data_IF_221206242981
#
_entry.id   IF_221206242981
#
_cell.length_a   1.000
_cell.length_b   1.000
_cell.length_c   1.000
_cell.angle_alpha   90.00
_cell.angle_beta   90.00
_cell.angle_gamma   90.00
#
_symmetry.space_group_name_H-M   'P 1'
#
loop_
_entity.id
_entity.type
_entity.pdbx_description
1 polymer ?
#
# COMPACT_ATOMS: atom_id res chain seq x y z
N UNK A 1 7.20 17.77 3.78
CA UNK A 1 5.81 16.90 2.70
C UNK A 1 4.83 16.46 3.93
N UNK A 2 3.59 16.66 3.17
CA UNK A 2 2.17 16.54 4.18
C UNK A 2 2.12 15.06 4.04
N UNK A 3 2.92 13.75 5.18
CA UNK A 3 2.56 12.50 4.80
C UNK A 3 1.17 11.98 5.19
N UNK A 4 0.26 12.74 5.62
CA UNK A 4 -0.88 12.48 6.10
C UNK A 4 -1.63 12.06 4.35
N UNK A 5 -1.46 12.47 3.17
CA UNK A 5 -1.56 12.25 1.92
C UNK A 5 -1.39 10.81 1.70
N UNK A 6 -0.64 10.12 2.09
CA UNK A 6 -0.18 8.48 1.83
C UNK A 6 -1.21 7.67 1.49
N UNK A 7 -1.68 7.61 2.54
CA UNK A 7 -3.24 6.48 2.89
C UNK A 7 -3.99 7.10 1.79
N UNK A 8 -4.18 7.99 1.25
CA UNK A 8 -5.05 8.58 -0.05
C UNK A 8 -4.66 8.47 -0.88
N UNK A 9 -3.15 8.50 -0.86
CA UNK A 9 -2.70 7.60 -1.97
C UNK A 9 -2.76 6.25 -2.81
N UNK A 10 -2.57 5.69 -1.63
CA UNK A 10 -2.66 4.00 -1.57
C UNK A 10 -3.90 3.24 -1.49
N UNK A 11 -5.09 4.37 -1.32
CA UNK A 11 -6.50 4.21 -1.90
C UNK A 11 -6.67 4.26 -3.53
N UNK A 12 -6.13 5.57 -3.69
CA UNK A 12 -6.66 5.90 -5.07
C UNK A 12 -5.73 5.13 -6.44
N UNK A 13 -4.74 4.22 -6.07
CA UNK A 13 -3.75 3.68 -6.79
C UNK A 13 -4.35 2.00 -6.72
N UNK A 14 -4.94 1.59 -6.03
CA UNK A 14 -5.65 -0.07 -5.48
C UNK A 14 -6.80 0.52 -6.41
N UNK A 15 -7.63 1.14 -6.26
CA UNK A 15 -9.08 2.00 -6.86
C UNK A 15 -8.78 1.62 -8.14
N UNK A 16 -8.03 2.16 -9.16
CA UNK A 16 -7.49 2.32 -10.27
C UNK A 16 -6.80 0.87 -11.05
N UNK A 17 -5.88 0.30 -10.00
CA UNK A 17 -5.05 -0.46 -10.80
C UNK A 17 -6.24 -2.15 -10.36
N UNK A 18 -6.77 -2.40 -9.21
CA UNK A 18 -7.14 -3.15 -8.91
C UNK A 18 -6.19 -3.74 -7.28
N UNK A 19 -5.97 -5.04 -6.97
CA UNK A 19 -5.14 -5.64 -6.04
C UNK A 19 -3.40 -5.25 -7.26
N UNK A 20 -2.61 -4.68 -5.96
CA UNK A 20 -1.11 -4.49 -6.71
C UNK A 20 -0.38 -5.75 -5.34
N UNK A 21 0.79 -5.87 -6.14
CA UNK A 21 2.28 -6.60 -5.18
C UNK A 21 2.55 -5.18 -4.53
N UNK A 22 2.90 -5.96 -3.52
CA UNK A 22 3.77 -5.16 -2.45
C UNK A 22 4.99 -3.75 -3.04
N UNK A 23 6.00 -4.67 -3.89
CA UNK A 23 6.74 -3.94 -4.97
C UNK A 23 6.38 -2.75 -5.51
N UNK A 24 5.22 -3.48 -6.48
CA UNK A 24 4.69 -2.39 -7.30
C UNK A 24 4.28 -1.43 -6.70
N UNK A 25 3.71 -1.74 -5.77
CA UNK A 25 2.90 -0.50 -4.91
C UNK A 25 4.39 0.66 -3.96
N UNK A 26 4.68 0.08 -4.16
CA UNK A 26 6.73 1.19 -3.32
C UNK A 26 6.85 1.07 -4.48
N UNK A 27 7.11 0.96 -5.35
CA UNK A 27 7.76 1.88 -6.76
C UNK A 27 6.95 3.04 -7.22
N UNK A 28 4.87 2.34 -7.14
CA UNK A 28 4.05 3.85 -7.69
C UNK A 28 4.38 4.95 -6.47
N UNK A 29 4.48 4.82 -4.88
CA UNK A 29 4.24 5.36 -3.99
C UNK A 29 5.35 6.78 -4.55
N UNK A 30 6.97 5.66 -4.41
CA UNK A 30 7.86 6.49 -3.87
C UNK A 30 8.01 7.17 -5.22
N UNK A 31 7.37 7.41 -6.54
CA UNK A 31 7.44 8.18 -7.61
C UNK A 31 7.23 9.48 -6.83
N UNK A 32 5.74 9.41 -6.39
CA UNK A 32 4.92 10.56 -5.73
C UNK A 32 5.62 11.22 -4.33
N UNK A 33 6.58 9.93 -3.31
CA UNK A 33 7.32 10.39 -2.15
C UNK A 33 8.35 9.87 -1.84
N UNK A 34 9.05 10.99 -2.54
CA UNK A 34 10.85 10.39 -2.51
C UNK A 34 11.20 10.18 -1.04
N UNK A 35 12.38 9.66 -0.76
CA UNK A 35 12.74 9.00 0.69
C UNK A 35 11.29 8.00 0.95
N UNK A 36 10.11 7.60 0.88
CA UNK A 36 9.23 6.43 1.46
C UNK A 36 10.01 5.43 1.57
N UNK A 37 9.82 4.64 2.36
CA UNK A 37 10.65 3.17 2.16
C UNK A 37 10.08 2.28 2.34
N UNK A 38 10.50 0.97 2.22
CA UNK A 38 9.84 -0.19 2.47
C UNK A 38 9.24 -0.47 3.66
N UNK A 39 9.93 -0.04 4.58
CA UNK A 39 9.57 0.12 6.02
C UNK A 39 8.36 0.92 6.70
N UNK A 40 8.43 2.28 6.10
CA UNK A 40 7.19 3.14 5.95
C UNK A 40 5.88 2.14 5.61
N UNK A 41 6.30 2.15 4.23
CA UNK A 41 4.82 1.23 3.05
C UNK A 41 4.56 -0.16 4.14
N UNK A 42 5.28 -0.57 4.99
CA UNK A 42 5.34 -1.87 6.14
C UNK A 42 4.17 -1.35 7.21
N UNK A 43 4.77 -0.54 7.29
CA UNK A 43 3.92 0.05 8.98
C UNK A 43 2.70 1.02 8.70
N UNK A 44 2.58 1.34 7.31
CA UNK A 44 1.36 2.25 6.62
C UNK A 44 0.13 1.34 6.65
N UNK A 45 0.49 -0.04 5.49
CA UNK A 45 -0.19 -0.83 5.32
C UNK A 45 -0.85 -1.48 6.47
N UNK A 46 0.07 -1.98 7.63
CA UNK A 46 -0.35 -2.91 8.19
C UNK A 46 -1.37 -1.75 9.64
N UNK A 47 -1.21 -0.52 9.20
CA UNK A 47 -2.38 0.46 10.29
C UNK A 47 -3.80 0.48 9.29
N UNK A 48 -3.09 0.92 7.68
CA UNK A 48 -4.40 0.57 7.01
C UNK A 48 -5.45 -0.61 7.11
N UNK A 49 -4.49 -1.43 7.17
CA UNK A 49 -5.00 -2.96 7.35
C UNK A 49 -6.08 -3.20 9.11
N UNK A 50 -5.78 -2.29 9.60
CA UNK A 50 -6.07 -2.70 11.05
C UNK A 50 -7.21 -1.61 11.10
N UNK A 51 -7.44 -1.02 10.45
CA UNK A 51 -8.18 0.48 10.02
C UNK A 51 -9.27 -0.33 9.08
N UNK A 52 -9.31 -1.46 8.54
CA UNK A 52 -10.26 -2.12 7.57
C UNK A 52 -10.01 -1.53 5.59
N UNK A 53 -9.25 -0.95 5.67
CA UNK A 53 -9.01 0.02 4.41
C UNK A 53 -8.56 -0.67 3.41
N UNK A 54 -7.20 -1.49 3.69
CA UNK A 54 -6.79 -2.77 2.68
C UNK A 54 -6.58 -3.90 3.71
N UNK A 55 -6.37 -5.21 2.44
CA UNK A 55 -5.91 -6.41 2.43
C UNK A 55 -5.12 -7.00 2.57
N UNK A 56 -4.18 -7.45 3.25
CA UNK A 56 -2.74 -7.55 2.93
C UNK A 56 -2.35 -9.62 3.18
N UNK A 57 -2.15 -10.38 1.89
CA UNK A 57 -2.35 -11.44 1.52
C UNK A 57 -0.44 -11.66 1.55
N UNK A 58 -0.10 -12.46 1.94
CA UNK A 58 0.45 -13.31 1.15
C UNK A 58 0.69 -13.94 0.15
N UNK A 59 1.53 -14.03 -0.53
CA UNK A 59 1.55 -14.78 -2.03
C UNK A 59 3.04 -15.83 -1.65
N UNK A 60 2.69 -16.74 -2.77
CA UNK A 60 4.32 -18.15 -3.01
C UNK A 60 5.49 -17.19 -2.76
N UNK A 61 6.56 -17.62 -2.52
CA UNK A 61 8.04 -16.72 -2.38
C UNK A 61 8.32 -16.03 -1.92
N UNK A 62 7.19 -15.65 -0.51
CA UNK A 62 7.36 -14.63 0.42
C UNK A 62 7.24 -13.08 0.01
N UNK A 63 6.40 -13.31 -1.53
CA UNK A 63 5.65 -11.84 -1.95
C UNK A 63 4.36 -11.55 -0.86
N UNK A 64 3.83 -10.08 -1.25
CA UNK A 64 2.56 -9.86 -0.69
C UNK A 64 1.53 -8.97 -1.81
N UNK A 65 0.34 -9.69 -1.75
CA UNK A 65 -0.53 -8.73 -1.88
C UNK A 65 -1.11 -7.67 -1.49
N UNK A 66 -1.65 -6.48 -1.84
CA UNK A 66 -2.60 -5.42 -1.35
C UNK A 66 -3.84 -5.27 -2.28
N UNK A 67 -4.62 -5.19 -1.59
CA UNK A 67 -6.09 -4.78 -2.05
C UNK A 67 -6.93 -4.01 -1.29
N UNK A 68 -8.21 -3.13 -2.10
CA UNK A 68 -9.22 -2.76 -0.85
C UNK A 68 -9.89 -3.75 -0.34
N UNK A 69 -10.35 -3.55 0.96
CA UNK A 69 -10.42 -4.17 1.86
C UNK A 69 -11.97 -4.33 1.25
N UNK A 70 -12.73 -5.22 0.42
CA UNK A 70 -14.43 -5.51 0.56
C UNK A 70 -15.25 -5.28 1.80
N UNK A 71 -15.92 -4.44 1.60
CA UNK A 71 -17.05 -4.24 2.46
C UNK A 71 -17.59 -5.42 2.99
#
# INVERSE_FOLDING_TARGET
MDVKLIPAKVVELLERNGALKFDELQKRIKKTYSGFSEEDLNILLMQMEIQGLVTVYRIPKGKRRVELASR
#
